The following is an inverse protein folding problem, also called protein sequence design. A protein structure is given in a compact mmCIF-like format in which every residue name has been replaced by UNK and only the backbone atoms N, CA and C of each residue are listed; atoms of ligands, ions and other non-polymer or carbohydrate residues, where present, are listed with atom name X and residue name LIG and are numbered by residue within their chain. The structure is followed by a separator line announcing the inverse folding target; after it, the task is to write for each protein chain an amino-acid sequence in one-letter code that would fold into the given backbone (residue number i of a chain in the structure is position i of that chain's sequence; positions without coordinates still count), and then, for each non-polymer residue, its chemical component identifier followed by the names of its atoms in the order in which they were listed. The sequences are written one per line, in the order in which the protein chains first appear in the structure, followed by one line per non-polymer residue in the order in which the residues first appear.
data_IF_737933161535
#
_entry.id   IF_737933161535
#
_cell.length_a   1.000
_cell.length_b   1.000
_cell.length_c   1.000
_cell.angle_alpha   90.00
_cell.angle_beta   90.00
_cell.angle_gamma   90.00
#
_symmetry.space_group_name_H-M   'P 1'
#
loop_
_entity.id
_entity.type
_entity.pdbx_description
1 polymer ?
#
# COMPACT_ATOMS: atom_id res chain seq x y z
N UNK A 1 -16.40 -9.68 -15.94
CA UNK A 1 -16.81 -10.88 -16.75
C UNK A 1 -15.65 -12.24 -15.78
N UNK A 2 -16.39 -13.15 -15.49
CA UNK A 2 -15.61 -14.67 -15.10
C UNK A 2 -15.31 -15.32 -16.12
N UNK A 3 -13.88 -15.36 -16.35
CA UNK A 3 -13.42 -15.80 -17.63
C UNK A 3 -13.40 -17.64 -17.42
N UNK A 4 -14.19 -18.42 -17.97
CA UNK A 4 -14.48 -20.10 -17.59
C UNK A 4 -13.21 -20.57 -17.26
N UNK A 5 -12.45 -20.06 -18.37
CA UNK A 5 -10.66 -20.91 -18.74
C UNK A 5 -9.96 -20.76 -17.54
N UNK A 6 -10.15 -19.39 -16.90
CA UNK A 6 -9.40 -19.08 -16.18
C UNK A 6 -9.63 -19.87 -14.41
N UNK A 7 -11.14 -20.19 -13.95
CA UNK A 7 -11.44 -20.58 -13.29
C UNK A 7 -11.30 -22.31 -13.13
N UNK A 8 -11.62 -22.70 -14.63
CA UNK A 8 -11.11 -24.46 -14.84
C UNK A 8 -9.47 -24.73 -14.52
N UNK A 9 -8.50 -23.46 -15.03
CA UNK A 9 -7.39 -24.02 -14.28
C UNK A 9 -6.71 -23.85 -13.20
N UNK A 10 -7.49 -22.88 -12.30
CA UNK A 10 -7.36 -22.93 -10.71
C UNK A 10 -7.71 -24.05 -9.99
N UNK A 11 -8.85 -24.70 -10.62
CA UNK A 11 -9.50 -26.10 -10.04
C UNK A 11 -8.86 -26.96 -10.51
N UNK A 12 -8.19 -27.36 -11.27
CA UNK A 12 -7.45 -28.14 -11.78
C UNK A 12 -6.29 -28.74 -10.66
N UNK A 13 -5.95 -29.79 -10.72
CA UNK A 13 -5.20 -30.91 -9.84
C UNK A 13 -3.52 -30.58 -10.71
N UNK A 14 -2.32 -29.69 -10.29
CA UNK A 14 -1.19 -29.60 -10.62
C UNK A 14 -1.01 -28.16 -11.28
N UNK A 15 0.20 -28.73 -11.70
CA UNK A 15 0.68 -27.07 -12.41
C UNK A 15 0.37 -26.42 -13.35
N UNK A 16 -0.28 -25.22 -13.27
CA UNK A 16 -0.76 -24.34 -14.19
C UNK A 16 0.16 -23.52 -14.79
N UNK A 17 0.06 -22.85 -15.64
CA UNK A 17 0.62 -21.15 -16.51
C UNK A 17 -0.86 -20.50 -16.97
N UNK A 18 -1.06 -19.25 -16.58
CA UNK A 18 -2.26 -18.29 -16.93
C UNK A 18 -1.11 -16.85 -17.37
N UNK A 19 -1.17 -17.33 -18.88
CA UNK A 19 -0.43 -15.71 -19.23
C UNK A 19 -1.54 -14.76 -19.57
N UNK A 20 -0.92 -13.60 -18.58
CA UNK A 20 -1.79 -12.36 -18.66
C UNK A 20 -0.73 -10.93 -19.40
N UNK A 21 -1.78 -11.21 -20.71
CA UNK A 21 -1.02 -9.84 -21.09
C UNK A 21 -1.65 -8.40 -21.04
N UNK A 22 -0.64 -7.62 -20.37
CA UNK A 22 -1.35 -6.23 -19.27
C UNK A 22 -0.03 -5.32 -20.53
N UNK A 23 -0.83 -4.26 -20.63
CA UNK A 23 -0.24 -3.37 -20.65
C UNK A 23 0.93 -2.95 -19.89
N UNK A 24 1.87 -2.36 -20.41
CA UNK A 24 3.27 -1.90 -19.58
C UNK A 24 3.20 -0.64 -19.28
N UNK A 25 2.57 0.53 -19.54
CA UNK A 25 1.98 1.69 -19.29
C UNK A 25 0.61 2.00 -18.36
N UNK A 26 0.12 0.58 -18.14
CA UNK A 26 -1.25 0.77 -17.49
C UNK A 26 -0.63 0.93 -15.95
N UNK A 27 -1.16 2.31 -15.40
CA UNK A 27 -0.84 3.02 -14.30
C UNK A 27 -2.47 2.36 -13.31
N UNK A 28 -1.38 2.38 -12.15
CA UNK A 28 -2.50 2.11 -10.76
C UNK A 28 -3.19 3.65 -10.12
N UNK A 29 -3.88 3.35 -9.29
CA UNK A 29 -4.29 4.79 -8.75
C UNK A 29 -4.93 4.31 -7.69
N UNK A 30 -5.25 4.79 -6.39
CA UNK A 30 -4.86 6.00 -5.77
C UNK A 30 -3.07 5.57 -5.39
N UNK A 31 -2.20 6.91 -6.40
CA UNK A 31 -0.90 6.36 -5.74
C UNK A 31 -0.53 7.77 -4.76
N UNK A 32 -0.35 7.09 -3.56
CA UNK A 32 0.46 7.76 -2.43
C UNK A 32 1.84 8.52 -2.88
N UNK A 33 1.78 9.76 -3.24
CA UNK A 33 2.57 10.73 -3.92
C UNK A 33 3.70 11.55 -2.73
N UNK A 34 4.90 10.72 -3.08
CA UNK A 34 5.55 11.94 -1.97
C UNK A 34 5.65 13.67 -1.80
N UNK A 35 5.34 14.41 -1.33
CA UNK A 35 4.62 15.51 -1.04
C UNK A 35 6.79 16.49 -1.56
N UNK A 36 6.38 17.43 -2.15
CA UNK A 36 7.96 18.05 -2.19
C UNK A 36 7.58 19.49 -1.11
N UNK A 37 9.09 19.93 -0.50
CA UNK A 37 8.70 20.58 0.30
C UNK A 37 9.33 21.70 -0.41
N UNK A 38 9.22 22.81 0.69
CA UNK A 38 9.28 24.18 0.37
C UNK A 38 11.28 24.44 -0.14
N UNK A 39 11.77 23.23 0.64
CA UNK A 39 13.29 23.60 0.21
C UNK A 39 13.71 22.63 -0.71
N UNK A 40 13.21 22.38 -1.39
CA UNK A 40 13.34 20.86 -2.83
C UNK A 40 13.35 19.97 -1.96
N UNK A 41 13.56 19.71 -1.03
CA UNK A 41 13.45 18.18 -0.63
C UNK A 41 11.88 17.47 -0.50
N UNK A 42 12.31 15.55 -0.72
CA UNK A 42 10.99 14.96 -0.92
C UNK A 42 10.43 14.41 0.57
N UNK A 43 8.85 14.50 0.78
CA UNK A 43 8.73 13.80 2.05
C UNK A 43 7.53 12.67 1.69
N UNK A 44 7.73 11.75 1.70
CA UNK A 44 6.78 10.12 1.69
C UNK A 44 5.55 10.41 2.72
N UNK A 45 4.64 9.97 2.19
CA UNK A 45 3.66 10.00 3.46
C UNK A 45 3.91 9.14 4.70
N UNK A 46 3.48 8.95 5.06
CA UNK A 46 4.00 7.88 6.59
C UNK A 46 2.51 6.60 6.00
N UNK A 47 3.61 5.39 5.11
CA UNK A 47 2.34 4.51 4.84
C UNK A 47 1.76 3.44 6.06
N UNK A 48 2.63 3.44 7.16
CA UNK A 48 1.87 2.54 8.43
C UNK A 48 0.47 3.24 9.10
N UNK A 49 0.77 4.51 8.65
CA UNK A 49 -0.28 5.30 9.56
C UNK A 49 -1.47 5.24 8.19
N UNK A 50 -3.01 4.57 8.34
CA UNK A 50 -4.00 4.13 7.74
C UNK A 50 -5.49 4.74 8.52
N UNK A 51 -6.69 5.16 8.04
CA UNK A 51 -7.67 5.52 8.40
C UNK A 51 -8.41 4.07 8.30
N UNK A 52 -9.38 4.16 9.70
CA UNK A 52 -9.42 4.86 11.15
C UNK A 52 -8.27 4.08 11.62
N UNK A 53 -7.84 5.37 12.69
CA UNK A 53 -6.55 5.21 13.34
C UNK A 53 -7.05 4.05 14.39
N UNK A 54 -5.49 3.28 14.74
CA UNK A 54 -5.55 2.31 15.51
C UNK A 54 -5.73 2.80 16.79
N UNK A 55 -6.73 1.56 17.88
CA UNK A 55 -6.46 1.63 19.09
C UNK A 55 -5.27 1.95 19.86
N UNK A 56 -4.87 3.02 20.90
CA UNK A 56 -3.85 2.83 21.70
C UNK A 56 -3.51 2.42 22.21
N UNK A 57 -3.57 1.13 22.27
CA UNK A 57 -2.89 -0.23 23.22
C UNK A 57 -2.13 -0.64 21.70
N UNK A 58 -3.15 -1.10 21.05
CA UNK A 58 -2.28 -1.97 19.62
C UNK A 58 -1.37 -0.83 19.19
N UNK A 59 -1.45 0.51 18.40
CA UNK A 59 -0.41 1.32 17.84
C UNK A 59 0.92 0.93 19.20
N UNK A 60 0.83 0.93 20.31
CA UNK A 60 1.73 0.97 21.12
C UNK A 60 2.14 -0.34 20.99
N UNK A 61 1.85 -1.55 20.55
CA UNK A 61 2.59 -2.74 20.40
C UNK A 61 2.67 -3.25 19.00
N UNK A 62 2.36 -2.60 18.40
CA UNK A 62 3.23 -3.07 16.86
C UNK A 62 4.13 -1.40 15.99
N UNK A 63 4.11 -0.61 16.89
CA UNK A 63 5.14 0.39 16.57
C UNK A 63 6.43 0.44 16.79
N UNK A 64 6.28 -1.13 17.48
CA UNK A 64 8.04 -0.59 18.76
C UNK A 64 9.28 -0.61 17.97
N UNK A 65 9.00 -0.90 16.54
CA UNK A 65 10.36 -0.78 15.76
C UNK A 65 10.46 0.10 14.91
N UNK A 66 9.57 1.41 14.66
CA UNK A 66 9.25 2.68 13.78
C UNK A 66 10.34 3.58 14.12
N UNK A 67 11.21 3.51 15.22
CA UNK A 67 12.81 4.38 15.31
C UNK A 67 11.97 5.53 15.76
N UNK A 68 12.82 6.31 16.42
CA UNK A 68 12.80 7.84 17.35
C UNK A 68 12.72 8.88 16.11
N UNK A 69 11.94 8.96 15.01
CA UNK A 69 11.48 9.89 14.03
C UNK A 69 10.49 10.23 13.68
N UNK A 70 10.06 10.51 14.91
CA UNK A 70 8.72 11.19 15.27
C UNK A 70 8.26 11.46 16.62
N UNK A 71 9.06 13.04 16.30
CA UNK A 71 8.43 14.39 16.70
C UNK A 71 7.67 14.51 15.11
N UNK A 72 6.61 14.38 14.76
CA UNK A 72 5.91 15.50 14.32
C UNK A 72 4.53 15.81 14.78
N UNK A 73 4.18 17.16 15.11
CA UNK A 73 3.27 17.76 15.83
C UNK A 73 1.77 17.19 15.23
N UNK A 74 0.71 16.67 16.10
CA UNK A 74 -0.36 17.03 15.87
C UNK A 74 -0.42 18.58 15.32
N UNK A 75 -1.26 18.98 13.93
CA UNK A 75 -1.29 20.22 13.21
C UNK A 75 -1.88 20.28 11.77
N UNK A 76 -2.90 20.11 12.46
CA UNK A 76 -4.05 21.45 11.48
C UNK A 76 -4.13 20.86 10.32
N UNK A 77 -5.78 20.66 10.08
CA UNK A 77 -7.05 20.60 9.43
C UNK A 77 -7.32 19.14 8.54
#
# INVERSE_FOLDING_TARGET
MNAPSVVSLLEADGPALIEVPIDPDQTYYPKITSAVQADGSMKSNPLHRMSPDLPPDVEKRVSVHLGATMSQAAGAN
#
